data_IF_687313614207
#
_entry.id   IF_687313614207
#
_cell.length_a   1.000
_cell.length_b   1.000
_cell.length_c   1.000
_cell.angle_alpha   90.00
_cell.angle_beta   90.00
_cell.angle_gamma   90.00
#
_symmetry.space_group_name_H-M   'P 1'
#
loop_
_entity.id
_entity.type
_entity.pdbx_description
1 polymer ?
#
# COMPACT_ATOMS: atom_id res chain seq x y z
N UNK A 1 4.75 -22.43 -33.96
CA UNK A 1 4.56 -22.25 -32.73
C UNK A 1 4.89 -21.61 -31.84
N UNK A 2 6.65 -21.22 -31.84
CA UNK A 2 7.47 -20.36 -31.13
C UNK A 2 6.95 -19.18 -31.31
N UNK A 3 7.18 -18.84 -33.11
CA UNK A 3 7.01 -17.53 -33.58
C UNK A 3 5.32 -16.93 -33.05
N UNK A 4 4.16 -17.67 -32.63
CA UNK A 4 3.12 -16.87 -32.08
C UNK A 4 3.00 -16.93 -30.77
N UNK A 5 3.62 -17.28 -30.11
CA UNK A 5 4.07 -17.18 -28.26
C UNK A 5 4.92 -15.85 -28.19
N UNK A 6 5.90 -15.51 -29.26
CA UNK A 6 6.63 -14.59 -29.05
C UNK A 6 5.61 -13.41 -29.28
N UNK A 7 4.64 -13.23 -30.72
CA UNK A 7 4.03 -11.98 -31.00
C UNK A 7 2.96 -12.17 -29.98
N UNK A 8 2.64 -13.36 -29.47
CA UNK A 8 1.70 -12.79 -28.25
C UNK A 8 2.19 -11.95 -26.76
N UNK A 9 3.62 -12.71 -26.55
CA UNK A 9 4.44 -11.88 -25.82
C UNK A 9 4.50 -10.13 -25.95
N UNK A 10 5.36 -9.76 -27.32
CA UNK A 10 5.25 -8.70 -27.47
C UNK A 10 3.47 -7.88 -27.58
N UNK A 11 2.82 -8.27 -28.21
CA UNK A 11 1.95 -7.75 -27.79
C UNK A 11 1.19 -7.80 -26.41
N UNK A 12 1.21 -8.51 -25.52
CA UNK A 12 0.95 -7.90 -24.25
C UNK A 12 1.91 -6.78 -22.99
N UNK A 13 3.04 -6.84 -24.10
CA UNK A 13 3.99 -5.96 -23.03
C UNK A 13 3.59 -4.65 -24.01
N UNK A 14 3.05 -4.35 -25.37
CA UNK A 14 2.43 -2.92 -25.88
C UNK A 14 1.18 -2.93 -25.50
N UNK A 15 0.60 -3.45 -25.04
CA UNK A 15 -1.29 -3.44 -23.93
C UNK A 15 -0.71 -3.06 -23.36
N UNK A 16 0.69 -3.68 -21.84
CA UNK A 16 0.95 -2.73 -20.70
C UNK A 16 1.34 -1.45 -20.75
N UNK A 17 2.11 -1.15 -21.99
CA UNK A 17 2.71 0.04 -21.98
C UNK A 17 1.72 1.14 -21.99
N UNK A 18 0.91 0.59 -23.49
CA UNK A 18 -0.27 1.29 -23.21
C UNK A 18 -1.11 2.02 -21.97
N UNK A 19 -1.44 1.36 -21.18
CA UNK A 19 -2.66 1.14 -20.25
C UNK A 19 -1.46 2.31 -19.67
N UNK A 20 -0.45 1.67 -18.85
CA UNK A 20 1.01 2.39 -18.28
C UNK A 20 0.51 3.91 -18.25
N UNK A 21 1.11 4.29 -19.44
CA UNK A 21 0.75 5.36 -20.20
C UNK A 21 -0.38 6.32 -19.89
N UNK A 22 -1.56 5.56 -20.40
CA UNK A 22 -2.94 5.86 -19.76
C UNK A 22 -3.24 6.29 -18.50
N UNK A 23 -2.44 5.00 -17.64
CA UNK A 23 -2.77 5.78 -16.19
C UNK A 23 -1.66 6.62 -15.57
N UNK A 24 -0.55 7.21 -15.94
CA UNK A 24 0.24 7.82 -15.84
C UNK A 24 -0.29 9.67 -15.97
N UNK A 25 -1.63 9.71 -16.85
CA UNK A 25 -2.34 10.99 -16.98
C UNK A 25 -3.10 11.33 -15.71
N UNK A 26 -3.57 10.07 -14.92
CA UNK A 26 -4.47 10.06 -14.19
C UNK A 26 -3.89 10.84 -12.71
N UNK A 27 -4.76 11.54 -11.83
CA UNK A 27 -4.53 12.02 -10.35
C UNK A 27 -3.41 10.98 -9.87
N UNK A 28 -2.68 11.24 -8.99
CA UNK A 28 -1.90 10.32 -7.64
C UNK A 28 -2.98 10.29 -6.91
N UNK A 29 -2.84 8.71 -6.09
CA UNK A 29 -3.87 8.42 -5.31
C UNK A 29 -4.64 7.73 -6.47
N UNK A 30 -5.35 7.85 -7.54
CA UNK A 30 -6.75 7.33 -8.57
C UNK A 30 -6.30 6.21 -8.78
N UNK A 31 -7.36 5.09 -7.57
CA UNK A 31 -7.24 3.42 -7.43
C UNK A 31 -8.23 3.02 -8.64
N UNK A 32 -9.34 4.00 -9.25
CA UNK A 32 -9.70 3.49 -10.50
C UNK A 32 -8.88 3.15 -11.28
N UNK A 33 -7.64 4.02 -11.74
CA UNK A 33 -6.95 3.45 -12.66
C UNK A 33 -6.04 2.06 -12.06
N UNK A 34 -5.57 1.70 -10.64
CA UNK A 34 -5.37 0.56 -10.64
C UNK A 34 -6.06 -0.65 -10.35
N UNK A 35 -7.43 -0.42 -10.61
CA UNK A 35 -7.96 -1.80 -10.69
C UNK A 35 -7.57 -2.10 -11.78
N UNK A 36 -7.85 -1.53 -12.95
CA UNK A 36 -7.27 -1.56 -14.40
C UNK A 36 -6.01 -2.26 -14.80
N UNK A 37 -5.10 -1.44 -14.14
CA UNK A 37 -3.38 -2.01 -14.21
C UNK A 37 -3.48 -3.38 -13.21
N UNK A 38 -3.93 -3.89 -12.00
CA UNK A 38 -3.80 -4.80 -11.20
C UNK A 38 -4.07 -5.54 -12.02
N UNK A 39 -5.37 -5.82 -12.83
CA UNK A 39 -6.11 -6.85 -13.63
C UNK A 39 -4.65 -7.06 -15.09
N UNK A 40 -3.94 -6.24 -15.38
CA UNK A 40 -2.98 -6.71 -16.29
C UNK A 40 -1.88 -7.21 -16.18
N UNK A 41 -1.24 -6.88 -14.89
CA UNK A 41 -0.38 -6.64 -13.99
C UNK A 41 -0.17 -8.23 -13.33
N UNK A 42 -1.41 -8.54 -12.54
CA UNK A 42 -1.27 -9.83 -11.95
C UNK A 42 -1.24 -11.24 -12.48
N UNK A 43 -0.21 -12.03 -12.53
CA UNK A 43 0.31 -13.50 -13.06
C UNK A 43 -0.27 -14.31 -12.08
N UNK A 44 -0.57 -15.94 -12.68
CA UNK A 44 -0.44 -16.41 -11.21
C UNK A 44 0.30 -16.82 -10.44
N UNK A 45 1.37 -16.26 -11.43
CA UNK A 45 2.77 -17.03 -10.38
C UNK A 45 3.08 -15.68 -9.52
N UNK A 46 3.01 -14.71 -10.06
CA UNK A 46 3.16 -13.18 -8.83
C UNK A 46 1.98 -13.43 -7.77
N UNK A 47 0.66 -13.78 -8.11
CA UNK A 47 -0.31 -13.90 -6.77
C UNK A 47 -0.01 -14.85 -5.73
N UNK A 48 0.63 -16.24 -6.03
CA UNK A 48 1.78 -17.50 -5.37
C UNK A 48 2.87 -16.63 -4.48
N UNK A 49 3.03 -15.61 -5.22
CA UNK A 49 4.88 -15.32 -4.69
C UNK A 49 3.83 -14.23 -3.76
N UNK A 50 3.36 -13.38 -3.45
CA UNK A 50 2.45 -12.62 -2.58
C UNK A 50 1.91 -13.35 -1.39
N UNK A 51 1.24 -14.39 -2.05
CA UNK A 51 0.11 -15.19 -1.00
C UNK A 51 1.49 -15.63 -0.18
N UNK A 52 2.50 -16.23 -0.57
CA UNK A 52 3.64 -17.47 0.22
C UNK A 52 4.03 -15.81 0.86
N UNK A 53 4.46 -14.53 1.09
CA UNK A 53 5.01 -13.38 1.41
C UNK A 53 4.06 -13.23 2.69
N UNK A 54 2.62 -12.88 2.00
CA UNK A 54 1.67 -12.64 3.37
C UNK A 54 1.48 -13.85 4.09
N UNK A 55 1.93 -14.94 4.20
CA UNK A 55 1.75 -16.32 4.83
C UNK A 55 2.50 -16.36 5.93
N UNK A 56 3.67 -15.54 5.70
CA UNK A 56 4.98 -15.62 6.72
C UNK A 56 4.54 -15.26 8.23
N UNK A 57 3.19 -14.88 8.16
CA UNK A 57 2.91 -14.31 10.21
C UNK A 57 1.49 -15.16 9.40
N UNK A 58 1.32 -15.63 11.49
CA UNK A 58 0.01 -16.09 11.47
C UNK A 58 -1.15 -15.41 11.31
N UNK A 59 -0.87 -13.96 11.11
CA UNK A 59 -2.34 -13.31 11.01
C UNK A 59 -2.54 -13.17 9.74
N UNK A 60 -1.50 -12.92 8.98
CA UNK A 60 -1.40 -13.20 7.17
C UNK A 60 -2.19 -14.64 7.13
N UNK A 61 -1.92 -15.78 7.60
CA UNK A 61 -2.78 -17.08 7.28
C UNK A 61 -4.18 -16.54 7.43
N UNK A 62 -4.49 -15.96 8.85
CA UNK A 62 -5.98 -16.05 8.92
C UNK A 62 -6.37 -15.20 7.95
N UNK A 63 -5.81 -14.32 8.07
CA UNK A 63 -6.47 -13.21 6.67
C UNK A 63 -6.69 -13.67 5.58
N UNK A 64 -5.92 -14.68 4.90
CA UNK A 64 -6.04 -14.99 3.85
C UNK A 64 -7.29 -16.31 3.63
N UNK A 65 -7.12 -17.03 4.78
CA UNK A 65 -8.38 -18.39 4.87
C UNK A 65 -9.66 -17.13 5.11
N UNK A 66 -9.75 -16.22 6.60
CA UNK A 66 -10.83 -16.07 6.78
C UNK A 66 -11.28 -14.91 5.38
N UNK A 67 -10.50 -14.46 4.78
CA UNK A 67 -10.91 -13.25 3.84
C UNK A 67 -11.85 -11.76 4.85
N UNK A 68 -11.79 -11.53 5.87
CA UNK A 68 -12.66 -10.57 6.45
C UNK A 68 -12.07 -9.16 5.96
N UNK A 69 -13.32 -8.70 5.62
CA UNK A 69 -13.12 -7.48 4.99
C UNK A 69 -13.35 -6.40 6.30
N UNK A 70 -12.68 -4.67 5.81
CA UNK A 70 -13.29 -3.60 6.96
C UNK A 70 -14.82 -3.34 7.44
N UNK A 71 -15.71 -4.04 6.11
CA UNK A 71 -17.09 -3.61 6.53
C UNK A 71 -17.75 -2.19 6.48
N UNK A 72 -18.93 -2.07 6.73
CA UNK A 72 -18.98 -0.63 6.72
C UNK A 72 -18.50 0.19 8.05
N UNK A 73 -18.18 1.02 7.84
CA UNK A 73 -17.60 2.56 8.62
C UNK A 73 -18.70 3.85 8.55
N UNK A 74 -18.70 4.01 10.23
CA UNK A 74 -19.62 5.12 10.54
C UNK A 74 -18.72 6.37 10.62
N UNK A 75 -18.44 7.16 9.87
CA UNK A 75 -17.48 8.52 9.90
C UNK A 75 -18.30 9.18 11.89
N UNK A 76 -19.14 9.44 11.49
CA UNK A 76 -20.48 10.33 12.33
C UNK A 76 -20.29 9.70 14.04
N UNK A 77 -20.35 8.23 13.90
CA UNK A 77 -19.97 7.66 15.43
C UNK A 77 -18.53 7.46 15.12
N UNK A 78 -17.82 7.33 14.61
CA UNK A 78 -16.03 7.30 14.88
C UNK A 78 -15.79 8.54 15.30
N UNK A 79 -16.11 9.63 15.05
CA UNK A 79 -15.67 11.21 14.98
C UNK A 79 -16.56 11.39 16.86
N UNK A 80 -17.03 10.26 17.52
CA UNK A 80 -17.50 10.48 18.71
C UNK A 80 -16.46 10.17 19.65
N UNK A 81 -15.66 9.30 19.17
CA UNK A 81 -14.43 8.70 20.49
C UNK A 81 -13.09 9.56 20.75
N UNK A 82 -12.46 9.25 21.79
CA UNK A 82 -11.82 10.25 22.13
C UNK A 82 -10.50 10.75 21.03
N UNK A 83 -10.37 11.79 21.06
CA UNK A 83 -9.40 12.42 20.04
C UNK A 83 -8.01 11.77 19.27
N UNK A 84 -7.50 11.29 20.28
CA UNK A 84 -6.46 10.48 20.36
C UNK A 84 -6.41 8.88 20.02
N UNK A 85 -7.59 8.30 19.61
CA UNK A 85 -7.99 7.21 19.02
C UNK A 85 -7.95 6.85 17.46
N UNK A 86 -7.64 5.43 16.84
CA UNK A 86 -7.15 5.45 15.74
C UNK A 86 -9.20 5.91 14.40
N UNK A 87 -9.93 5.47 15.19
CA UNK A 87 -11.41 6.07 14.70
C UNK A 87 -11.60 7.33 14.37
N UNK A 88 -11.52 8.36 15.83
CA UNK A 88 -11.38 9.79 15.65
C UNK A 88 -10.51 10.43 14.81
N UNK A 89 -9.13 10.13 14.73
CA UNK A 89 -8.45 10.69 13.96
C UNK A 89 -8.72 10.20 12.63
N UNK A 90 -9.19 8.79 12.09
CA UNK A 90 -9.44 8.41 10.74
C UNK A 90 -10.61 9.41 10.66
N UNK A 91 -12.00 9.76 11.02
CA UNK A 91 -13.28 10.31 11.07
C UNK A 91 -12.84 11.85 10.65
N UNK A 92 -12.22 12.45 11.32
CA UNK A 92 -11.76 13.24 11.24
C UNK A 92 -10.89 14.38 10.43
N UNK A 93 -10.12 13.01 9.92
CA UNK A 93 -9.35 12.94 8.33
C UNK A 93 -9.84 12.75 7.25
N UNK A 94 -11.11 11.84 7.14
CA UNK A 94 -12.03 11.72 6.46
C UNK A 94 -12.92 12.93 6.01
N UNK A 95 -13.67 13.38 7.10
CA UNK A 95 -14.75 14.82 7.10
C UNK A 95 -14.22 16.28 6.90
N UNK A 96 -12.70 16.14 7.22
CA UNK A 96 -11.71 17.62 7.10
C UNK A 96 -11.65 17.63 5.46
N UNK A 97 -11.26 16.20 4.73
CA UNK A 97 -11.05 16.28 3.40
C UNK A 97 -11.87 16.21 2.59
N UNK A 98 -13.40 15.96 3.12
CA UNK A 98 -14.54 15.79 2.22
C UNK A 98 -14.08 14.04 1.59
N UNK A 99 -13.59 13.40 2.04
CA UNK A 99 -13.83 11.89 1.67
C UNK A 99 -15.00 10.85 2.21
N UNK A 100 -14.84 9.86 1.70
CA UNK A 100 -16.29 9.08 1.61
C UNK A 100 -15.29 7.52 2.20
N UNK A 101 -15.95 6.69 3.62
CA UNK A 101 -15.48 6.05 3.61
C UNK A 101 -15.52 4.55 2.35
N UNK A 102 -14.48 3.77 1.84
CA UNK A 102 -14.34 3.43 0.81
C UNK A 102 -16.10 1.98 0.68
N UNK A 103 -16.82 1.82 -0.46
CA UNK A 103 -17.83 1.36 -0.10
C UNK A 103 -17.58 -0.14 0.40
N UNK A 104 -18.46 -0.45 0.73
CA UNK A 104 -18.90 -1.87 1.58
C UNK A 104 -18.47 -3.06 0.33
N UNK A 105 -17.48 -3.58 0.71
CA UNK A 105 -17.40 -5.06 -0.98
C UNK A 105 -18.02 -5.94 -0.15
N UNK A 106 -18.39 -7.14 -1.13
CA UNK A 106 -19.09 -8.34 -0.62
C UNK A 106 -17.79 -9.26 -0.29
N UNK A 107 -17.97 -10.20 0.38
CA UNK A 107 -17.22 -11.52 0.47
C UNK A 107 -16.88 -12.59 -0.73
N UNK A 108 -15.23 -12.71 -0.91
CA UNK A 108 -14.94 -13.08 -1.97
C UNK A 108 -14.33 -14.36 -1.62
N UNK A 109 -14.42 -15.82 -2.22
CA UNK A 109 -13.99 -16.71 -2.31
C UNK A 109 -12.02 -16.25 -3.14
N UNK A 110 -12.33 -15.88 -4.24
CA UNK A 110 -11.25 -15.73 -5.09
C UNK A 110 -10.08 -14.53 -4.26
N UNK A 111 -9.02 -15.28 -4.23
CA UNK A 111 -8.09 -14.38 -3.29
C UNK A 111 -7.66 -13.43 -3.94
N UNK A 112 -7.42 -13.27 -5.66
CA UNK A 112 -6.57 -11.91 -5.63
C UNK A 112 -7.88 -11.01 -5.38
N UNK A 113 -9.63 -11.11 -5.78
CA UNK A 113 -10.05 -10.05 -5.54
C UNK A 113 -10.26 -9.46 -4.09
N UNK A 114 -9.92 -10.61 -3.09
CA UNK A 114 -9.82 -10.17 -1.66
C UNK A 114 -8.82 -9.19 -1.24
N UNK A 115 -7.50 -9.58 -1.95
CA UNK A 115 -6.44 -9.04 -1.88
C UNK A 115 -6.57 -7.57 -1.97
N UNK A 116 -7.45 -7.45 -3.17
CA UNK A 116 -7.38 -5.97 -4.16
C UNK A 116 -8.64 -5.43 -3.06
N UNK A 117 -9.25 -5.86 -2.83
CA UNK A 117 -10.67 -5.40 -1.70
C UNK A 117 -10.11 -4.78 -0.65
N UNK A 118 -9.14 -5.87 0.47
CA UNK A 118 -8.53 -5.53 1.50
C UNK A 118 -7.98 -4.50 1.42
N UNK A 119 -6.68 -4.05 0.07
CA UNK A 119 -6.02 -2.78 0.26
C UNK A 119 -6.85 -1.83 -0.43
N UNK A 120 -8.20 -1.76 -0.83
CA UNK A 120 -8.97 -0.45 -1.03
C UNK A 120 -9.88 -0.12 0.06
N UNK A 121 -10.12 -0.91 1.23
CA UNK A 121 -10.75 -0.99 2.26
C UNK A 121 -9.63 -0.37 3.36
N UNK A 122 -8.50 -0.49 2.92
CA UNK A 122 -7.68 -0.39 4.51
C UNK A 122 -6.86 1.01 4.09
N UNK A 123 -6.48 1.14 2.65
CA UNK A 123 -5.34 2.38 2.49
C UNK A 123 -5.69 3.73 3.15
N UNK A 124 -6.73 4.13 3.81
CA UNK A 124 -6.67 5.38 4.08
C UNK A 124 -6.46 5.48 5.62
N UNK A 125 -6.90 4.30 6.42
CA UNK A 125 -5.98 3.77 7.41
C UNK A 125 -4.47 3.81 7.48
N UNK A 126 -4.05 3.53 6.60
CA UNK A 126 -2.20 3.18 6.07
C UNK A 126 -1.77 4.49 6.48
N UNK A 127 -2.59 5.35 5.71
CA UNK A 127 -2.41 6.77 6.04
C UNK A 127 -2.21 7.79 7.19
N UNK A 128 -3.36 7.07 7.82
CA UNK A 128 -3.29 7.74 9.27
C UNK A 128 -2.06 7.03 10.08
N UNK A 129 -1.86 5.69 9.86
CA UNK A 129 -1.02 5.11 10.85
C UNK A 129 0.17 4.97 10.04
N UNK A 130 0.80 5.61 9.55
CA UNK A 130 1.78 5.60 8.86
C UNK A 130 2.22 7.50 8.91
N UNK A 131 1.34 8.32 9.06
CA UNK A 131 1.10 9.73 9.50
C UNK A 131 1.62 10.30 7.97
N UNK A 132 1.20 9.87 7.16
CA UNK A 132 1.52 10.33 5.85
C UNK A 132 0.06 11.10 5.22
N UNK A 133 0.25 12.04 4.69
CA UNK A 133 -1.13 13.06 4.21
C UNK A 133 -1.33 12.45 2.86
N UNK A 134 -2.56 13.24 2.55
CA UNK A 134 -3.25 12.67 1.26
C UNK A 134 -2.84 13.82 0.25
N UNK A 135 -1.61 14.28 0.12
CA UNK A 135 -1.09 14.82 -0.95
C UNK A 135 -0.15 14.04 -2.10
N UNK A 136 0.32 14.84 -2.82
CA UNK A 136 1.52 13.64 -3.85
C UNK A 136 2.44 13.29 -3.21
N UNK A 137 2.85 13.68 -2.10
CA UNK A 137 4.22 12.98 -1.65
C UNK A 137 3.82 12.16 -0.22
N UNK A 138 2.43 12.14 0.22
CA UNK A 138 2.32 11.37 1.16
C UNK A 138 1.42 10.06 0.72
N UNK A 139 1.16 9.96 -0.95
CA UNK A 139 0.38 9.49 -1.70
C UNK A 139 1.81 8.13 -2.18
N UNK A 140 2.83 8.65 -2.20
CA UNK A 140 4.14 8.16 -3.16
C UNK A 140 4.37 7.22 -1.60
N UNK A 141 4.86 8.07 -0.43
CA UNK A 141 4.85 7.52 0.99
C UNK A 141 4.23 6.28 1.23
N UNK A 142 3.19 6.30 1.03
CA UNK A 142 2.19 5.20 1.58
C UNK A 142 2.09 4.18 0.18
N UNK A 143 2.40 3.97 -0.82
CA UNK A 143 2.81 3.26 -1.90
C UNK A 143 4.38 2.47 -1.62
N UNK A 144 4.88 3.20 -1.68
CA UNK A 144 6.07 2.82 -1.46
C UNK A 144 6.02 2.30 0.09
N UNK A 145 5.82 2.41 0.99
CA UNK A 145 5.23 1.48 2.14
C UNK A 145 4.72 0.37 2.09
N UNK A 146 3.15 0.53 1.33
CA UNK A 146 2.51 -0.65 0.67
C UNK A 146 3.53 -1.73 0.03
N UNK A 147 4.76 -1.31 -0.67
CA UNK A 147 5.08 -1.99 -0.98
C UNK A 147 5.61 -3.00 -0.94
N UNK A 148 6.68 -2.10 0.41
CA UNK A 148 7.32 -3.40 1.27
C UNK A 148 6.46 -4.53 2.39
N UNK A 149 4.83 -3.98 2.23
CA UNK A 149 3.81 -4.78 3.15
C UNK A 149 3.28 -5.96 2.17
N UNK A 150 3.30 -5.64 0.34
CA UNK A 150 3.02 -6.47 -0.05
C UNK A 150 4.16 -7.19 -0.76
N UNK A 151 5.34 -7.30 -1.12
CA UNK A 151 6.30 -7.42 -1.64
C UNK A 151 6.28 -9.36 -2.14
N UNK A 152 6.71 -9.33 -2.96
CA UNK A 152 7.05 -8.39 -4.49
C UNK A 152 5.68 -8.31 -5.49
N UNK A 153 5.01 -7.57 -4.89
CA UNK A 153 3.47 -7.21 -5.89
C UNK A 153 4.03 -6.27 -6.76
N UNK A 154 3.93 -6.63 -8.28
CA UNK A 154 4.12 -5.86 -8.75
C UNK A 154 2.92 -4.67 -9.24
N UNK A 155 2.23 -4.48 -9.00
CA UNK A 155 0.97 -3.30 -8.46
C UNK A 155 1.64 -2.59 -7.97
N UNK A 156 2.21 -2.39 -7.14
CA UNK A 156 3.16 -1.52 -6.43
C UNK A 156 4.12 -0.85 -6.59
N UNK A 157 5.24 -1.40 -7.67
CA UNK A 157 5.95 -1.16 -8.45
C UNK A 157 5.64 0.08 -9.88
N UNK A 158 4.56 -0.73 -9.98
CA UNK A 158 3.79 0.07 -11.21
C UNK A 158 3.21 1.76 -10.74
N UNK A 159 2.38 1.60 -10.21
CA UNK A 159 1.91 3.12 -9.03
C UNK A 159 3.20 3.58 -8.82
N UNK A 160 4.17 2.96 -8.14
CA UNK A 160 5.04 3.97 -7.93
C UNK A 160 5.93 4.43 -8.73
N UNK A 161 6.11 3.97 -10.16
CA UNK A 161 7.02 4.10 -11.32
C UNK A 161 6.01 5.06 -11.98
N UNK A 162 4.49 4.97 -12.32
CA UNK A 162 3.86 5.94 -12.60
C UNK A 162 3.49 7.47 -11.77
N UNK A 163 3.86 7.44 -10.82
CA UNK A 163 3.98 8.42 -9.85
C UNK A 163 5.14 9.30 -9.50
N UNK A 164 6.52 8.71 -9.73
CA UNK A 164 7.82 8.91 -10.37
C UNK A 164 7.79 9.74 -12.17
N UNK A 165 7.71 9.26 -12.43
CA UNK A 165 7.31 9.36 -13.98
C UNK A 165 6.38 10.74 -14.08
N UNK A 166 5.47 11.28 -13.39
CA UNK A 166 4.39 12.13 -13.50
C UNK A 166 5.32 13.35 -12.37
N UNK A 167 5.79 12.88 -11.92
CA UNK A 167 7.01 13.79 -11.10
C UNK A 167 7.88 14.76 -11.91
N UNK A 168 8.80 13.50 -12.82
CA UNK A 168 9.47 14.31 -14.05
C UNK A 168 8.89 15.07 -15.03
N UNK A 169 7.75 15.07 -15.33
CA UNK A 169 6.96 15.47 -16.26
C UNK A 169 6.33 16.70 -15.44
N UNK A 170 5.84 16.60 -14.80
CA UNK A 170 4.43 17.34 -14.14
C UNK A 170 5.16 18.47 -13.19
N UNK A 171 6.00 17.80 -12.10
CA UNK A 171 6.52 18.04 -10.53
C UNK A 171 7.75 18.14 -10.53
N UNK A 172 8.76 18.51 -11.81
CA UNK A 172 10.09 18.15 -11.10
C UNK A 172 10.38 19.12 -10.33
N UNK A 173 9.85 20.44 -9.53
CA UNK A 173 10.14 21.44 -8.68
C UNK A 173 9.83 20.61 -7.42
N UNK A 174 9.38 19.45 -7.25
CA UNK A 174 8.86 18.58 -5.71
C UNK A 174 9.76 17.82 -6.01
N UNK A 175 10.50 17.11 -6.98
CA UNK A 175 11.13 16.24 -6.95
C UNK A 175 12.22 16.02 -5.94
N UNK A 176 12.48 16.53 -5.07
CA UNK A 176 13.07 15.89 -3.90
C UNK A 176 12.25 16.16 -2.72
N UNK A 177 11.14 16.79 -2.09
CA UNK A 177 10.50 15.80 -1.54
C UNK A 177 9.60 14.62 -2.20
N UNK A 178 9.59 14.31 -3.05
CA UNK A 178 9.28 12.98 -3.74
C UNK A 178 9.86 11.84 -3.03
N UNK A 179 11.05 12.03 -3.42
CA UNK A 179 12.52 11.28 -3.40
C UNK A 179 12.13 11.20 -1.58
N UNK A 180 12.16 12.23 -1.21
CA UNK A 180 12.17 11.82 0.45
C UNK A 180 10.98 11.23 0.96
N UNK A 181 9.88 10.95 0.38
CA UNK A 181 8.19 10.46 0.44
C UNK A 181 8.66 9.00 0.27
N UNK A 182 9.49 8.58 -1.16
CA UNK A 182 10.03 7.13 -0.96
C UNK A 182 11.20 6.32 -0.32
N UNK A 183 11.99 7.22 0.04
CA UNK A 183 12.65 6.74 1.20
C UNK A 183 11.91 6.74 2.63
N UNK A 184 11.10 7.83 3.03
CA UNK A 184 10.66 7.54 4.45
C UNK A 184 9.75 6.00 4.03
N UNK A 185 8.74 5.99 3.18
CA UNK A 185 7.57 5.02 3.01
C UNK A 185 8.41 3.44 3.42
N UNK A 186 9.83 3.62 2.48
CA UNK A 186 10.66 2.40 2.07
C UNK A 186 10.80 1.94 3.86
N UNK A 187 11.64 2.95 4.39
CA UNK A 187 12.11 2.73 6.00
C UNK A 187 11.07 2.26 6.63
N UNK A 188 10.38 3.38 6.91
CA UNK A 188 9.01 2.54 7.79
C UNK A 188 8.52 1.70 7.64
N UNK A 189 8.29 1.23 6.29
CA UNK A 189 8.03 -0.47 5.74
C UNK A 189 8.32 -1.30 6.40
N UNK A 190 9.90 -1.43 5.92
CA UNK A 190 11.16 -2.67 6.37
C UNK A 190 10.93 -2.34 7.73
N UNK A 191 11.26 -1.17 8.77
CA UNK A 191 10.73 -1.89 10.21
C UNK A 191 9.48 -1.98 10.97
N UNK A 192 8.55 -1.74 10.28
CA UNK A 192 7.04 -2.03 10.50
C UNK A 192 6.58 -3.12 10.43
N UNK A 193 5.75 -3.95 11.87
CA UNK A 193 5.62 -5.33 11.54
C UNK A 193 4.46 -5.60 10.41
N UNK A 194 3.62 -6.63 10.14
CA UNK A 194 2.93 -6.97 8.33
C UNK A 194 1.56 -6.01 9.54
N UNK A 195 1.04 -5.13 8.33
CA UNK A 195 -0.19 -4.82 8.74
C UNK A 195 -1.57 -5.66 7.97
N UNK A 196 -0.92 -6.39 7.03
CA UNK A 196 -1.73 -7.24 6.29
C UNK A 196 -2.25 -8.14 7.65
N UNK A 197 -4.14 -8.57 7.21
CA UNK A 197 -4.35 -8.99 8.53
C UNK A 197 -4.64 -8.50 9.63
N UNK A 198 -4.19 -6.97 10.13
CA UNK A 198 -4.84 -6.67 11.18
C UNK A 198 -6.30 -6.26 11.19
N UNK A 199 -7.38 -6.74 12.32
CA UNK A 199 -8.18 -6.21 12.45
C UNK A 199 -9.20 -4.85 12.35
N UNK A 200 -8.83 -4.05 11.75
CA UNK A 200 -8.89 -2.61 11.92
C UNK A 200 -10.03 -2.29 12.38
N UNK A 201 -11.42 -2.86 11.95
CA UNK A 201 -12.65 -2.51 12.73
C UNK A 201 -13.06 -2.87 13.87
N UNK A 202 -11.81 -3.70 14.84
CA UNK A 202 -11.56 -3.75 16.29
C UNK A 202 -10.81 -2.97 17.01
N UNK A 203 -10.00 -2.21 16.08
CA UNK A 203 -8.93 -0.51 17.01
C UNK A 203 -9.85 0.57 16.91
N UNK A 204 -10.86 0.82 16.68
CA UNK A 204 -10.96 2.41 16.28
C UNK A 204 -11.25 2.98 17.62
N UNK A 205 -11.35 2.20 19.08
CA UNK A 205 -11.24 2.81 20.03
C UNK A 205 -9.89 3.00 20.71
N UNK A 206 -8.78 2.35 19.95
CA UNK A 206 -7.51 2.01 20.46
C UNK A 206 -6.78 3.32 20.23
N UNK A 207 -6.27 4.15 21.08
CA UNK A 207 -5.27 4.80 20.81
C UNK A 207 -3.98 4.90 20.03
N UNK A 208 -4.36 5.53 18.80
CA UNK A 208 -3.08 5.77 17.59
C UNK A 208 -1.47 5.34 18.01
N UNK A 209 -0.88 5.63 18.98
CA UNK A 209 0.15 5.74 19.28
C UNK A 209 0.79 4.43 19.73
N UNK A 210 -0.78 3.49 20.88
CA UNK A 210 -0.05 2.60 20.63
C UNK A 210 -0.07 1.65 19.96
N UNK A 211 -1.06 1.48 18.40
CA UNK A 211 -0.87 0.77 17.52
C UNK A 211 0.00 1.08 16.58
N UNK A 212 0.43 1.86 16.63
CA UNK A 212 1.89 2.48 15.99
C UNK A 212 3.08 2.13 16.55
N UNK A 213 2.97 1.90 17.92
CA UNK A 213 3.86 1.08 19.24
C UNK A 213 3.90 -0.51 18.98
N UNK A 214 2.69 -1.22 18.87
CA UNK A 214 2.59 -2.27 18.71
C UNK A 214 2.88 -2.83 17.14
N UNK A 215 2.99 -2.17 16.24
CA UNK A 215 2.99 -2.35 14.50
C UNK A 215 4.52 -1.66 14.24
N UNK A 216 5.39 -1.15 15.44
CA UNK A 216 6.29 -0.50 15.05
C UNK A 216 6.72 0.33 13.91
N UNK A 217 6.09 1.17 13.95
CA UNK A 217 5.27 1.90 12.69
C UNK A 217 5.66 3.61 13.47
N UNK A 218 6.89 4.09 12.90
CA UNK A 218 7.42 5.42 13.54
C UNK A 218 7.48 6.44 12.17
N UNK A 219 6.37 7.19 12.53
CA UNK A 219 6.25 8.31 11.54
C UNK A 219 7.41 9.08 11.84
N UNK A 220 8.16 9.50 10.85
CA UNK A 220 9.92 10.39 10.42
C UNK A 220 9.13 11.52 10.18
N UNK A 221 9.38 12.59 11.34
CA UNK A 221 9.41 14.16 11.59
C UNK A 221 11.31 14.37 10.48
N UNK A 222 10.91 15.29 9.56
CA UNK A 222 11.93 15.47 8.95
C UNK A 222 13.70 14.77 9.02
N UNK A 223 14.30 15.34 10.35
CA UNK A 223 15.42 15.10 10.68
C UNK A 223 15.77 13.51 11.04
N UNK A 224 15.03 12.79 10.97
CA UNK A 224 15.37 11.33 11.03
C UNK A 224 15.73 10.20 10.53
N UNK A 225 15.75 11.00 8.79
CA UNK A 225 15.88 10.14 7.44
C UNK A 225 17.68 9.70 7.80
N UNK A 226 18.32 10.69 8.50
CA UNK A 226 20.15 10.42 8.22
C UNK A 226 20.20 9.09 9.49
N UNK A 227 19.38 9.47 10.64
CA UNK A 227 19.67 8.46 11.58
C UNK A 227 19.25 6.77 10.96
N UNK A 228 18.05 7.30 10.25
CA UNK A 228 17.37 5.68 9.44
C UNK A 228 17.96 5.12 8.66
N UNK A 229 18.63 5.72 7.43
CA UNK A 229 19.79 5.62 6.59
C UNK A 229 20.99 4.85 7.58
N UNK A 230 21.72 5.19 8.53
CA UNK A 230 22.43 5.09 9.36
C UNK A 230 22.53 3.73 10.05
N UNK A 231 21.01 3.14 10.16
CA UNK A 231 20.81 2.02 11.19
C UNK A 231 20.85 0.97 10.20
N UNK A 232 20.76 0.63 8.19
CA UNK A 232 20.88 -0.02 7.55
C UNK A 232 22.14 -0.67 7.57
N UNK A 233 22.87 -0.03 7.98
CA UNK A 233 24.49 -0.46 7.89
C UNK A 233 24.56 -1.68 8.51
N UNK A 234 23.91 -1.70 9.49
CA UNK A 234 24.33 -2.86 10.71
C UNK A 234 23.14 -4.31 10.92
N UNK A 235 21.96 -4.56 10.18
CA UNK A 235 20.83 -5.27 10.38
C UNK A 235 20.43 -5.32 9.12
N UNK A 236 20.51 -6.17 7.86
CA UNK A 236 19.24 -6.53 7.04
C UNK A 236 18.81 -7.96 7.71
N UNK A 237 17.49 -7.27 7.93
CA UNK A 237 17.02 -8.58 8.12
C UNK A 237 16.46 -9.88 7.44
N UNK A 238 16.50 -10.93 7.28
CA UNK A 238 16.54 -11.72 6.72
C UNK A 238 15.48 -11.46 5.83
N UNK A 239 14.72 -10.99 5.94
CA UNK A 239 13.16 -10.64 5.18
C UNK A 239 12.90 -10.82 3.87
N UNK A 240 14.10 -10.82 3.44
CA UNK A 240 14.29 -10.61 1.63
C UNK A 240 15.05 -11.78 1.49
N UNK A 241 15.48 -12.59 2.05
CA UNK A 241 15.91 -13.65 1.50
C UNK A 241 15.27 -14.20 0.11
N UNK A 242 15.38 -13.85 -1.11
CA UNK A 242 14.71 -14.35 -2.07
C UNK A 242 14.55 -15.94 -2.29
N UNK A 243 13.37 -16.11 -2.31
CA UNK A 243 12.71 -17.81 -2.72
C UNK A 243 13.17 -17.54 -4.18
N UNK A 244 14.05 -18.19 -4.62
CA UNK A 244 14.63 -18.90 -6.03
C UNK A 244 14.99 -18.16 -6.67
N UNK A 245 16.53 -17.40 -6.22
CA UNK A 245 17.52 -17.97 -7.68
C UNK A 245 17.43 -19.74 -8.20
N UNK A 246 16.86 -20.02 -8.39
CA UNK A 246 17.50 -21.31 -9.47
C UNK A 246 16.72 -21.36 -10.65
#
# INVERSE_FOLDING_TARGET
MVILENFKKELKKLIFAYRFMRIVQLPYGSFTAGGNLSDAAIDPKSLNQIVQFLSRTERGRIALSEKQLLGKVDLQQLHQLPSNTLGYIYADHMLRNGLTPPPVREHTSDTYRFLFNYVMETHDIWHIVTGSNTDKAGEIQVETFSLTQFYPARFWVVLLAKNLLKTAIEDMDLCSQHMEAVVRGWIMGQQAQSLFGVPWNTLWEKPLEEIRTELNIRPYLGSDIEAAIKWKSEEIPARYELVGAK
#
